data_IF_322636724282
#
_entry.id   IF_322636724282
#
_cell.length_a   1.000
_cell.length_b   1.000
_cell.length_c   1.000
_cell.angle_alpha   90.00
_cell.angle_beta   90.00
_cell.angle_gamma   90.00
#
_symmetry.space_group_name_H-M   'P 1'
#
loop_
_entity.id
_entity.type
_entity.pdbx_description
1 polymer ?
#
# COMPACT_ATOMS: atom_id res chain seq x y z
N UNK A 1 -4.63 -8.95 -2.39
CA UNK A 1 -3.79 -7.92 -3.41
C UNK A 1 -5.21 -7.73 -4.53
N UNK A 2 -4.95 -6.79 -4.99
CA UNK A 2 -5.05 -5.41 -5.68
C UNK A 2 -4.70 -5.09 -6.87
N UNK A 3 -5.18 -4.38 -7.63
CA UNK A 3 -4.35 -3.72 -8.89
C UNK A 3 -5.11 -2.16 -8.17
N UNK A 4 -3.59 -1.54 -8.25
CA UNK A 4 -3.90 0.23 -7.89
C UNK A 4 -2.73 1.45 -8.58
N UNK A 5 -3.55 2.81 -8.68
CA UNK A 5 -2.66 3.86 -8.68
C UNK A 5 -2.13 4.16 -7.39
N UNK A 6 -0.76 4.66 -7.70
CA UNK A 6 0.04 5.61 -6.66
C UNK A 6 -0.83 6.76 -7.00
N UNK A 7 -1.41 7.61 -6.09
CA UNK A 7 -1.97 9.16 -5.92
C UNK A 7 -0.82 9.85 -5.61
N UNK A 8 -0.31 9.75 -4.64
CA UNK A 8 0.91 10.36 -3.33
C UNK A 8 1.96 9.22 -2.84
N UNK A 9 2.75 10.27 -2.65
CA UNK A 9 4.49 9.68 -1.61
C UNK A 9 4.47 10.48 -0.05
N UNK A 10 4.24 10.14 0.94
CA UNK A 10 4.83 10.71 2.19
C UNK A 10 5.47 9.98 2.88
N UNK A 11 7.18 10.44 3.26
CA UNK A 11 7.39 9.82 4.66
C UNK A 11 6.75 10.41 5.65
N UNK A 12 6.43 9.57 6.88
CA UNK A 12 6.38 9.78 7.95
C UNK A 12 6.97 8.86 9.20
N UNK A 13 7.75 9.92 9.53
CA UNK A 13 9.04 8.82 10.72
C UNK A 13 10.11 8.52 9.69
N UNK A 14 9.72 6.85 10.16
CA UNK A 14 10.79 5.84 9.75
C UNK A 14 10.06 5.16 8.21
N UNK A 15 8.30 5.23 8.79
CA UNK A 15 7.67 4.78 7.38
C UNK A 15 7.50 5.79 5.99
N UNK A 16 6.97 5.05 5.08
CA UNK A 16 6.82 5.41 4.01
C UNK A 16 4.90 5.84 3.39
N UNK A 17 3.88 6.43 3.52
CA UNK A 17 2.68 6.41 3.33
C UNK A 17 2.20 6.38 1.89
N UNK A 18 1.97 5.60 1.24
CA UNK A 18 1.38 5.87 -0.18
C UNK A 18 0.33 6.03 -0.19
N UNK A 19 -0.89 7.29 -0.65
CA UNK A 19 -2.05 7.04 -1.22
C UNK A 19 -2.45 6.65 -2.37
N UNK A 20 -3.06 5.60 -2.50
CA UNK A 20 -3.53 4.51 -3.82
C UNK A 20 -5.15 4.88 -4.02
N UNK A 21 -5.00 4.47 -5.52
CA UNK A 21 -6.25 4.60 -5.64
C UNK A 21 -6.60 2.96 -6.41
N UNK A 22 -7.64 1.98 -5.93
CA UNK A 22 -8.09 0.85 -5.97
C UNK A 22 -8.63 0.81 -7.14
N UNK A 23 -7.79 -0.01 -8.15
CA UNK A 23 -8.33 -0.31 -9.52
C UNK A 23 -9.27 -1.67 -9.26
N UNK A 24 -9.20 -2.62 -8.99
CA UNK A 24 -9.70 -4.03 -9.36
C UNK A 24 -8.91 -4.83 -7.90
N UNK A 25 -9.76 -5.52 -7.54
CA UNK A 25 -10.03 -6.17 -6.26
C UNK A 25 -9.59 -7.78 -6.45
N UNK A 26 -8.35 -8.89 -6.18
CA UNK A 26 -8.56 -10.05 -6.99
C UNK A 26 -8.43 -10.81 -5.68
N UNK A 27 -7.51 -10.63 -4.54
CA UNK A 27 -8.06 -11.70 -3.43
C UNK A 27 -8.37 -10.78 -2.21
N UNK A 28 -8.84 -10.79 -1.89
CA UNK A 28 -9.81 -10.03 -0.50
C UNK A 28 -9.70 -10.76 0.84
N UNK A 29 -9.18 -10.22 1.58
CA UNK A 29 -9.27 -10.85 2.98
C UNK A 29 -9.81 -10.11 3.99
N UNK A 30 -9.93 -9.37 4.05
CA UNK A 30 -10.55 -7.61 4.39
C UNK A 30 -11.10 -6.59 3.38
N UNK A 31 -11.94 -5.60 3.77
CA UNK A 31 -12.77 -4.61 2.63
C UNK A 31 -11.88 -3.56 2.09
N UNK A 32 -11.49 -3.21 0.91
CA UNK A 32 -10.76 -2.13 0.20
C UNK A 32 -11.63 -0.88 -0.09
N UNK A 33 -11.50 -0.10 0.42
CA UNK A 33 -12.18 1.33 0.05
C UNK A 33 -11.10 1.81 -1.37
N UNK A 34 -12.06 2.54 -2.34
CA UNK A 34 -11.71 3.16 -3.64
C UNK A 34 -10.25 4.02 -3.16
N UNK A 35 -9.96 3.95 -1.94
CA UNK A 35 -9.08 5.05 -2.19
C UNK A 35 -8.04 4.73 -0.96
N UNK A 36 -6.86 3.98 -0.38
CA UNK A 36 -6.63 3.58 0.73
C UNK A 36 -5.34 4.34 1.29
N UNK A 37 -4.70 4.20 2.26
CA UNK A 37 -3.35 4.60 2.48
C UNK A 37 -2.77 3.13 2.74
N UNK A 38 -1.41 3.25 1.92
CA UNK A 38 -0.34 2.18 2.16
C UNK A 38 0.35 2.30 2.53
N UNK A 39 1.01 1.43 3.86
CA UNK A 39 2.20 1.68 4.19
C UNK A 39 3.76 1.02 4.30
N UNK A 40 4.44 1.67 4.30
CA UNK A 40 5.81 0.49 4.15
C UNK A 40 6.89 1.29 5.05
N UNK A 41 6.88 0.03 5.73
CA UNK A 41 7.49 0.00 7.18
C UNK A 41 9.28 0.64 6.83
N UNK A 42 9.76 1.63 5.90
CA UNK A 42 11.00 2.14 5.22
C UNK A 42 10.82 3.41 4.56
N UNK A 43 12.03 3.71 4.85
CA UNK A 43 12.08 5.07 3.65
C UNK A 43 12.81 5.16 2.24
N UNK A 44 13.69 3.80 2.22
CA UNK A 44 14.35 3.57 1.32
C UNK A 44 13.88 3.84 -0.05
N UNK A 45 12.85 4.01 0.17
CA UNK A 45 11.83 3.82 -1.88
C UNK A 45 11.44 2.63 -2.13
N UNK A 46 11.62 1.54 -1.02
CA UNK A 46 11.29 -0.02 -1.55
C UNK A 46 10.41 -0.57 -1.03
N UNK A 47 9.06 -1.25 -1.90
CA UNK A 47 9.60 -1.35 -3.36
C UNK A 47 9.34 -0.49 -4.13
N UNK A 48 9.95 -0.30 -5.18
CA UNK A 48 10.13 0.96 -6.31
C UNK A 48 8.23 1.38 -6.40
N UNK A 49 7.85 2.01 -5.94
CA UNK A 49 6.72 2.82 -6.42
C UNK A 49 6.36 4.16 -6.24
N UNK A 50 6.37 4.62 -7.93
CA UNK A 50 6.37 5.89 -8.65
C UNK A 50 4.74 6.70 -8.06
N UNK A 51 4.94 7.82 -8.03
CA UNK A 51 3.18 8.68 -8.50
C UNK A 51 2.89 8.23 -9.46
N UNK A 52 1.86 8.31 -9.57
CA UNK A 52 1.48 7.64 -11.32
C UNK A 52 0.92 6.57 -11.34
N UNK A 53 1.84 5.68 -11.01
CA UNK A 53 2.34 4.61 -11.49
C UNK A 53 1.32 3.49 -11.12
N UNK A 54 0.98 2.30 -12.12
CA UNK A 54 0.01 1.27 -11.82
C UNK A 54 0.38 0.18 -11.35
N UNK A 55 0.35 -0.41 -10.25
CA UNK A 55 0.69 -1.96 -9.53
C UNK A 55 -0.19 -2.79 -9.24
N UNK A 56 0.50 -3.96 -9.62
CA UNK A 56 -0.39 -5.41 -8.66
C UNK A 56 0.44 -4.95 -7.51
N UNK A 57 -0.07 -5.22 -6.23
CA UNK A 57 0.53 -5.16 -4.93
C UNK A 57 -0.50 -6.07 -3.41
N UNK A 58 0.66 -6.92 -3.18
CA UNK A 58 0.29 -7.66 -1.72
C UNK A 58 0.51 -7.07 -0.60
N UNK A 59 -0.28 -6.38 -0.48
CA UNK A 59 -0.48 -5.60 0.96
C UNK A 59 -1.37 -6.86 2.11
N UNK A 60 -1.28 -6.17 3.39
CA UNK A 60 -1.79 -7.26 4.00
C UNK A 60 -1.94 -6.44 5.28
N UNK A 61 -3.47 -6.67 6.27
CA UNK A 61 -3.85 -5.80 6.88
C UNK A 61 -2.99 -6.07 8.41
N UNK A 62 -2.58 -4.94 8.74
CA UNK A 62 -2.24 -4.66 10.37
C UNK A 62 -3.04 -4.68 11.21
N UNK A 63 -3.01 -5.07 11.99
CA UNK A 63 -4.24 -4.97 12.95
C UNK A 63 -3.88 -4.21 14.15
N UNK A 64 -3.97 -3.40 14.19
CA UNK A 64 -3.57 -2.72 15.58
C UNK A 64 -4.13 -2.76 16.66
N UNK A 65 -3.58 -3.44 17.97
CA UNK A 65 -4.26 -4.14 18.85
C UNK A 65 -4.24 -2.95 20.26
N UNK A 66 -3.48 -1.90 19.90
CA UNK A 66 -3.42 -0.38 20.72
C UNK A 66 -4.44 0.58 20.43
N UNK A 67 -5.82 0.20 19.95
CA UNK A 67 -6.54 1.03 19.62
C UNK A 67 -6.43 2.11 18.33
N UNK A 68 -5.53 1.81 17.63
CA UNK A 68 -5.33 2.93 16.56
C UNK A 68 -6.00 2.04 15.27
N UNK A 69 -5.94 3.26 14.17
CA UNK A 69 -7.04 2.28 12.96
C UNK A 69 -6.18 1.53 12.31
N UNK A 70 -6.54 0.43 11.81
CA UNK A 70 -5.92 -0.68 10.89
C UNK A 70 -4.98 -0.23 9.85
N UNK A 71 -4.18 -0.32 9.65
CA UNK A 71 -3.39 0.32 8.03
C UNK A 71 -2.87 -1.59 7.31
N UNK A 72 -3.28 -0.47 6.38
CA UNK A 72 -2.70 -1.89 4.61
C UNK A 72 -1.24 -1.24 5.00
N UNK A 73 -0.71 -2.75 5.08
CA UNK A 73 0.63 -2.88 5.11
C UNK A 73 1.52 -3.52 3.74
N UNK A 74 2.01 -2.79 2.72
CA UNK A 74 3.48 -3.32 2.32
C UNK A 74 4.72 -3.54 2.71
N UNK A 75 5.28 -4.81 2.73
CA UNK A 75 6.49 -5.06 3.32
C UNK A 75 7.34 -4.61 2.31
N UNK A 76 8.64 -3.88 2.77
CA UNK A 76 9.56 -3.24 1.66
C UNK A 76 10.36 -4.03 0.88
N UNK A 77 9.87 -5.46 0.89
CA UNK A 77 10.57 -6.11 0.25
C UNK A 77 9.15 -7.18 -0.46
N UNK A 78 8.31 -6.67 -0.25
CA UNK A 78 6.74 -7.11 -0.83
C UNK A 78 6.40 -7.28 -1.83
N UNK A 79 5.60 -7.69 -2.12
CA UNK A 79 5.01 -7.84 -3.91
C UNK A 79 4.75 -6.84 -4.45
N UNK A 80 5.21 -5.74 -5.59
CA UNK A 80 5.15 -4.52 -5.88
C UNK A 80 5.36 -4.95 -7.66
N UNK A 81 4.44 -5.39 -8.46
CA UNK A 81 4.52 -5.66 -9.96
C UNK A 81 3.81 -4.23 -10.42
N UNK A 82 5.05 -3.61 -11.49
CA UNK A 82 4.42 -2.69 -12.07
C UNK A 82 3.00 -3.32 -13.42
N UNK A 83 2.23 -2.44 -12.90
CA UNK A 83 0.89 -3.42 -14.29
C UNK A 83 1.35 -2.25 -15.85
N UNK A 84 1.57 -3.26 -16.46
CA UNK A 84 1.75 -3.40 -17.83
C UNK A 84 0.67 -3.88 -19.00
#
# INVERSE_FOLDING_TARGET
VFHGRVLARRAVGQETRYEVEVKARYRQRFPLVAREYLWVPSTCGCPALSEGGEYLLMATRHVNHEHTLNRLLLPERGYARPWT
#
